data_IF_876550886181
#
_entry.id   IF_876550886181
#
_cell.length_a   1.000
_cell.length_b   1.000
_cell.length_c   1.000
_cell.angle_alpha   90.00
_cell.angle_beta   90.00
_cell.angle_gamma   90.00
#
_symmetry.space_group_name_H-M   'P 1'
#
loop_
_entity.id
_entity.type
_entity.pdbx_description
1 polymer ?
#
# COMPACT_ATOMS: atom_id res chain seq x y z
N UNK A 1 0.01 -16.26 -15.76
CA UNK A 1 1.11 -15.16 -16.17
C UNK A 1 1.53 -14.53 -14.47
N UNK A 2 0.30 -14.29 -13.70
CA UNK A 2 0.49 -14.26 -12.14
C UNK A 2 1.08 -15.36 -11.58
N UNK A 3 0.70 -16.77 -12.03
CA UNK A 3 0.41 -17.71 -10.59
C UNK A 3 2.42 -18.54 -11.27
N UNK A 4 2.42 -17.79 -12.60
CA UNK A 4 3.92 -17.88 -13.20
C UNK A 4 4.61 -16.87 -12.50
N UNK A 5 4.61 -15.61 -12.46
CA UNK A 5 5.33 -14.94 -11.53
C UNK A 5 5.54 -14.94 -10.26
N UNK A 6 4.41 -15.33 -9.31
CA UNK A 6 4.05 -15.90 -8.12
C UNK A 6 5.57 -17.36 -8.21
N UNK A 7 5.68 -17.94 -8.53
CA UNK A 7 6.74 -19.26 -8.93
C UNK A 7 7.99 -18.80 -9.32
N UNK A 8 8.02 -17.63 -9.97
CA UNK A 8 9.49 -17.13 -10.27
C UNK A 8 10.02 -16.58 -9.32
N UNK A 9 9.44 -15.52 -8.30
CA UNK A 9 9.92 -15.30 -6.95
C UNK A 9 11.05 -15.90 -6.49
N UNK A 10 10.39 -17.50 -6.41
CA UNK A 10 11.65 -18.41 -5.41
C UNK A 10 12.74 -17.91 -6.21
N UNK A 11 13.15 -17.76 -7.33
CA UNK A 11 14.45 -17.62 -8.45
C UNK A 11 14.92 -16.61 -9.16
N UNK A 12 14.34 -15.51 -8.82
CA UNK A 12 14.27 -14.41 -9.30
C UNK A 12 16.30 -13.87 -9.61
N UNK A 13 16.39 -13.63 -10.88
CA UNK A 13 18.15 -13.03 -10.90
C UNK A 13 18.02 -11.77 -11.71
N UNK A 14 17.62 -12.13 -12.83
CA UNK A 14 16.74 -10.63 -13.72
C UNK A 14 15.55 -10.29 -14.46
N UNK A 15 15.01 -9.12 -14.44
CA UNK A 15 13.99 -8.78 -15.30
C UNK A 15 13.24 -8.05 -14.09
N UNK A 16 13.49 -7.46 -13.56
CA UNK A 16 13.11 -7.29 -12.14
C UNK A 16 11.73 -5.73 -12.57
N UNK A 17 12.30 -4.74 -13.48
CA UNK A 17 11.33 -3.75 -13.57
C UNK A 17 9.98 -4.37 -14.61
N UNK A 18 10.65 -4.88 -15.65
CA UNK A 18 9.39 -5.01 -16.50
C UNK A 18 8.42 -5.67 -16.05
N UNK A 19 8.66 -7.17 -15.10
CA UNK A 19 7.50 -7.74 -14.03
C UNK A 19 6.64 -7.06 -12.83
N UNK A 20 7.18 -5.94 -12.54
CA UNK A 20 6.51 -4.82 -11.33
C UNK A 20 5.91 -4.04 -12.26
N UNK A 21 6.04 -3.18 -13.78
CA UNK A 21 5.33 -2.62 -14.93
C UNK A 21 3.85 -3.69 -15.06
N UNK A 22 4.28 -4.67 -15.23
CA UNK A 22 3.19 -5.18 -15.93
C UNK A 22 2.40 -5.96 -14.86
N UNK A 23 2.78 -6.65 -13.34
CA UNK A 23 1.71 -6.74 -12.61
C UNK A 23 1.17 -5.25 -11.76
N UNK A 24 1.96 -4.47 -12.33
CA UNK A 24 1.05 -2.72 -11.57
C UNK A 24 0.10 -2.96 -12.67
N UNK A 25 0.45 -2.90 -13.98
CA UNK A 25 -0.50 -2.52 -15.13
C UNK A 25 -2.06 -3.70 -14.88
N UNK A 26 -1.85 -4.79 -14.78
CA UNK A 26 -2.88 -6.02 -14.00
C UNK A 26 -3.72 -5.08 -12.85
N UNK A 27 -2.92 -4.75 -11.60
CA UNK A 27 -3.47 -4.37 -10.40
C UNK A 27 -4.12 -2.74 -10.64
N UNK A 28 -4.07 -1.91 -11.78
CA UNK A 28 -4.68 -0.59 -12.09
C UNK A 28 -5.67 -0.68 -12.84
N UNK A 29 -6.32 -1.96 -13.23
CA UNK A 29 -7.17 -2.86 -14.04
C UNK A 29 -8.21 -2.54 -12.43
N UNK A 30 -9.20 -1.20 -12.60
CA UNK A 30 -9.71 -0.42 -11.54
C UNK A 30 -10.07 -2.02 -10.85
N UNK A 31 -10.03 -2.41 -9.48
CA UNK A 31 -10.59 -3.34 -8.37
C UNK A 31 -12.00 -2.76 -8.06
N UNK A 32 -12.76 -1.72 -8.30
CA UNK A 32 -13.78 -1.01 -8.48
C UNK A 32 -14.03 -0.25 -10.00
N UNK A 33 -13.67 -1.34 -11.00
CA UNK A 33 -14.80 -1.26 -12.47
C UNK A 33 -15.98 -1.41 -12.18
N UNK A 34 -16.87 -0.15 -12.26
CA UNK A 34 -18.43 -0.34 -12.09
C UNK A 34 -18.80 -1.22 -13.08
N UNK A 35 -19.03 -2.15 -13.05
CA UNK A 35 -19.42 -3.42 -14.18
C UNK A 35 -21.25 -2.46 -13.96
N UNK A 36 -21.77 -2.31 -14.96
CA UNK A 36 -23.50 -2.59 -15.13
C UNK A 36 -24.35 -4.03 -14.81
N UNK A 37 -24.74 -3.71 -14.08
CA UNK A 37 -25.36 -5.09 -13.50
C UNK A 37 -26.88 -5.17 -13.73
N UNK A 38 -27.50 -5.78 -14.85
CA UNK A 38 -28.75 -6.04 -14.58
C UNK A 38 -29.42 -6.39 -13.40
N UNK A 39 -30.02 -5.67 -12.64
CA UNK A 39 -30.63 -6.73 -11.32
C UNK A 39 -32.62 -7.01 -11.35
N UNK A 40 -32.47 -7.14 -12.88
CA UNK A 40 -34.13 -7.05 -12.79
C UNK A 40 -34.38 -7.33 -14.22
N UNK A 41 -34.00 -8.12 -15.03
CA UNK A 41 -34.58 -8.55 -16.36
C UNK A 41 -35.59 -8.26 -17.20
N UNK A 42 -36.78 -8.16 -16.19
CA UNK A 42 -38.21 -7.84 -16.80
C UNK A 42 -38.56 -6.27 -16.62
N UNK A 43 -37.63 -5.56 -15.83
CA UNK A 43 -37.85 -3.81 -15.60
C UNK A 43 -36.39 -3.16 -15.97
N UNK A 44 -35.46 -3.94 -17.00
CA UNK A 44 -34.55 -2.68 -17.64
C UNK A 44 -33.76 -2.32 -16.27
N UNK A 45 -33.97 -2.34 -15.27
CA UNK A 45 -33.45 -1.82 -14.16
C UNK A 45 -31.81 -1.93 -13.97
N UNK A 46 -30.88 -1.39 -14.65
CA UNK A 46 -29.34 -1.70 -14.13
C UNK A 46 -28.44 -0.86 -13.12
N UNK A 47 -27.87 -1.23 -12.17
CA UNK A 47 -27.35 -0.82 -11.21
C UNK A 47 -25.86 -0.98 -11.36
N UNK A 48 -24.72 0.26 -11.02
CA UNK A 48 -23.69 -0.26 -11.09
C UNK A 48 -22.89 -0.51 -10.29
N UNK A 49 -22.47 -2.12 -10.10
CA UNK A 49 -21.59 -2.51 -8.62
C UNK A 49 -20.33 -2.43 -9.21
N UNK A 50 -19.48 -2.24 -7.89
CA UNK A 50 -18.19 -2.46 -7.79
C UNK A 50 -17.74 -4.01 -8.03
N UNK A 51 -17.37 -4.08 -8.94
CA UNK A 51 -16.79 -5.06 -9.41
C UNK A 51 -15.70 -5.74 -9.30
N UNK A 52 -15.13 -6.21 -8.25
CA UNK A 52 -13.63 -6.67 -7.75
C UNK A 52 -13.24 -8.12 -8.92
N UNK A 53 -12.38 -7.49 -10.10
CA UNK A 53 -12.08 -8.62 -10.85
C UNK A 53 -10.92 -9.49 -10.19
N UNK A 54 -11.21 -10.68 -10.41
CA UNK A 54 -10.29 -11.46 -9.40
C UNK A 54 -9.04 -11.59 -10.15
N UNK A 55 -9.01 -10.95 -10.91
CA UNK A 55 -7.79 -11.05 -11.52
C UNK A 55 -6.95 -9.96 -11.01
N UNK A 56 -7.52 -8.45 -10.69
CA UNK A 56 -7.22 -7.32 -9.92
C UNK A 56 -6.79 -8.07 -8.86
N UNK A 57 -7.76 -8.55 -8.26
CA UNK A 57 -7.46 -9.09 -6.63
C UNK A 57 -6.12 -10.25 -6.29
N UNK A 58 -5.45 -11.00 -7.58
CA UNK A 58 -4.45 -11.51 -7.65
C UNK A 58 -3.19 -10.71 -7.72
N UNK A 59 -3.65 -9.63 -8.53
CA UNK A 59 -2.35 -8.42 -8.97
C UNK A 59 -2.05 -7.94 -7.84
N UNK A 60 -2.96 -7.44 -6.58
CA UNK A 60 -2.57 -6.75 -5.37
C UNK A 60 -1.98 -8.28 -4.48
N UNK A 61 -2.30 -9.45 -4.48
CA UNK A 61 -1.55 -10.26 -3.58
C UNK A 61 -0.45 -10.49 -4.09
N UNK A 62 0.01 -10.39 -5.51
CA UNK A 62 1.37 -10.31 -6.17
C UNK A 62 2.18 -9.19 -5.44
N UNK A 63 1.77 -8.14 -5.36
CA UNK A 63 2.23 -6.82 -5.20
C UNK A 63 2.75 -7.05 -3.65
N UNK A 64 1.64 -7.41 -2.56
CA UNK A 64 2.25 -7.59 -1.55
C UNK A 64 2.89 -8.65 -1.15
N UNK A 65 3.13 -9.92 -1.88
CA UNK A 65 4.33 -10.28 -2.06
C UNK A 65 5.68 -9.90 -2.14
N UNK A 66 5.30 -8.75 -3.52
CA UNK A 66 6.62 -8.59 -3.85
C UNK A 66 7.28 -7.22 -3.16
N UNK A 67 6.31 -6.33 -2.01
CA UNK A 67 6.72 -5.75 -1.00
C UNK A 67 7.38 -5.86 -0.16
N UNK A 68 7.43 -7.41 0.19
CA UNK A 68 7.94 -8.02 1.32
C UNK A 68 8.89 -8.85 0.75
N UNK A 69 9.45 -9.00 -0.21
CA UNK A 69 10.70 -9.98 -0.78
C UNK A 69 11.43 -8.89 -1.32
N UNK A 70 12.92 -9.21 -0.15
CA UNK A 70 13.82 -8.60 -0.11
C UNK A 70 14.80 -7.49 -1.44
N UNK A 71 14.67 -8.31 -2.10
CA UNK A 71 15.36 -8.04 -3.88
C UNK A 71 14.43 -7.42 -4.70
N UNK A 72 12.91 -7.34 -4.41
CA UNK A 72 11.69 -6.44 -5.14
C UNK A 72 11.24 -5.27 -4.66
N UNK A 73 11.47 -5.38 -3.40
CA UNK A 73 10.59 -4.15 -2.11
C UNK A 73 10.95 -2.97 -2.71
N UNK A 74 12.12 -2.36 -2.92
CA UNK A 74 12.45 -1.39 -3.33
C UNK A 74 12.32 -0.85 -4.80
N UNK A 75 12.34 -1.68 -5.76
CA UNK A 75 11.89 -1.26 -7.05
C UNK A 75 10.65 -1.25 -7.07
N UNK A 76 9.42 -2.03 -6.12
CA UNK A 76 7.87 -2.04 -5.82
C UNK A 76 7.94 -0.25 -5.61
N UNK A 77 8.75 -0.08 -4.32
CA UNK A 77 8.39 1.38 -3.79
C UNK A 77 8.71 2.36 -4.51
N UNK A 78 9.73 2.12 -5.44
CA UNK A 78 10.07 3.50 -6.37
C UNK A 78 9.21 3.59 -7.79
N UNK A 79 8.69 2.31 -7.95
CA UNK A 79 7.39 2.43 -8.78
C UNK A 79 5.93 3.13 -8.66
N UNK A 80 5.79 2.53 -7.19
CA UNK A 80 4.42 3.51 -6.59
C UNK A 80 4.59 4.74 -6.16
N UNK A 81 6.07 5.38 -6.01
CA UNK A 81 5.96 6.78 -5.87
C UNK A 81 6.23 7.26 -7.04
N UNK A 82 7.03 7.24 -8.47
CA UNK A 82 6.59 7.50 -9.22
C UNK A 82 5.87 7.83 -10.20
N UNK A 83 4.99 6.59 -10.00
CA UNK A 83 3.81 6.82 -11.04
C UNK A 83 2.18 6.92 -10.13
N UNK A 84 2.39 7.17 -9.02
CA UNK A 84 1.27 7.20 -8.37
C UNK A 84 0.63 8.81 -8.92
N UNK A 85 -0.22 9.18 -8.75
CA UNK A 85 -0.44 10.92 -8.85
C UNK A 85 -2.02 11.08 -8.68
N UNK A 86 -2.45 11.90 -8.49
CA UNK A 86 -3.55 12.68 -7.37
C UNK A 86 -4.71 11.95 -8.63
N UNK A 87 -5.23 11.26 -9.31
CA UNK A 87 -6.04 11.03 -9.67
C UNK A 87 -6.33 9.40 -9.54
N UNK A 88 -5.13 8.89 -9.25
CA UNK A 88 -4.99 7.56 -9.05
C UNK A 88 -5.36 7.36 -7.54
N UNK A 89 -6.08 8.67 -6.66
CA UNK A 89 -6.11 8.29 -5.30
C UNK A 89 -7.24 7.04 -5.05
N UNK A 90 -7.94 7.17 -5.52
CA UNK A 90 -9.30 5.90 -5.49
C UNK A 90 -8.54 4.01 -5.50
N UNK A 91 -7.76 4.36 -6.40
CA UNK A 91 -6.87 3.18 -6.70
C UNK A 91 -6.18 2.77 -5.40
N UNK A 92 -5.27 3.42 -5.05
CA UNK A 92 -4.66 3.53 -3.56
C UNK A 92 -5.36 3.13 -2.47
N UNK A 93 -6.76 4.01 -2.42
CA UNK A 93 -7.28 3.67 -1.39
C UNK A 93 -7.75 2.40 -1.37
N UNK A 94 -8.11 1.38 -2.52
CA UNK A 94 -8.44 -0.33 -2.39
C UNK A 94 -7.51 -0.83 -2.46
N UNK A 95 -6.23 -0.22 -2.82
CA UNK A 95 -5.03 -0.68 -2.74
C UNK A 95 -4.33 -1.13 -1.30
N UNK A 96 -5.03 0.12 -0.56
CA UNK A 96 -4.34 0.07 0.67
C UNK A 96 -5.06 -0.66 1.87
N UNK A 97 -7.00 -0.92 1.33
CA UNK A 97 -7.38 -2.03 2.29
C UNK A 97 -6.73 -3.16 1.84
N UNK A 98 -6.43 -3.43 0.96
CA UNK A 98 -5.78 -4.84 0.64
C UNK A 98 -4.57 -5.14 1.12
N UNK A 99 -3.50 -3.98 1.77
CA UNK A 99 -2.03 -4.66 2.05
C UNK A 99 -2.19 -5.41 3.51
N UNK A 100 -1.45 -6.22 3.22
CA UNK A 100 -0.90 -6.93 4.84
C UNK A 100 -0.15 -5.88 5.66
N UNK A 101 0.06 -6.38 6.54
CA UNK A 101 0.42 -6.13 7.55
C UNK A 101 2.47 -5.55 7.73
N UNK A 102 2.75 -6.42 6.64
CA UNK A 102 3.94 -6.54 6.47
C UNK A 102 4.39 -5.53 5.33
N UNK A 103 3.19 -5.19 4.60
CA UNK A 103 3.81 -4.53 2.91
C UNK A 103 3.04 -2.72 3.54
N UNK A 104 1.95 -2.91 4.48
CA UNK A 104 1.81 -1.38 5.17
C UNK A 104 3.01 -1.18 5.62
N UNK A 105 3.38 -1.32 6.38
CA UNK A 105 4.82 -1.68 6.96
C UNK A 105 6.13 -1.05 6.37
N UNK A 106 5.94 -1.70 4.87
CA UNK A 106 7.28 -1.78 3.83
C UNK A 106 6.91 -0.48 3.40
N UNK A 107 5.43 -0.12 2.87
CA UNK A 107 5.11 1.47 2.18
C UNK A 107 5.66 2.88 3.16
N UNK A 108 5.24 2.45 4.42
CA UNK A 108 5.03 3.67 5.35
C UNK A 108 6.55 3.92 5.79
N UNK A 109 7.15 2.97 6.16
CA UNK A 109 8.49 3.32 6.23
C UNK A 109 10.23 2.83 5.68
N UNK A 110 9.50 2.62 4.58
CA UNK A 110 10.70 2.58 3.80
C UNK A 110 10.65 3.28 2.26
N UNK A 111 11.16 4.88 2.77
CA UNK A 111 11.24 5.89 1.74
C UNK A 111 11.95 5.60 0.49
N UNK A 112 11.68 6.28 -0.87
CA UNK A 112 12.38 5.54 -1.90
C UNK A 112 13.46 6.63 -1.43
N UNK A 113 14.92 6.68 -2.38
CA UNK A 113 15.98 7.67 -2.24
C UNK A 113 15.19 8.78 -2.78
N UNK A 114 15.29 10.05 -2.26
CA UNK A 114 14.24 11.26 -2.80
C UNK A 114 15.18 12.06 -3.91
N UNK A 115 14.11 11.67 -5.38
CA UNK A 115 15.43 12.18 -6.67
C UNK A 115 14.21 13.54 -6.77
N UNK A 116 14.80 14.64 -6.63
CA UNK A 116 14.25 16.14 -7.36
C UNK A 116 13.21 16.31 -7.85
N UNK A 117 12.02 15.24 -8.29
CA UNK A 117 11.22 15.20 -9.00
C UNK A 117 9.73 14.92 -8.38
N UNK A 118 9.74 14.93 -7.71
CA UNK A 118 8.26 14.90 -6.41
C UNK A 118 7.68 16.00 -6.50
N UNK A 119 7.90 17.64 -7.01
CA UNK A 119 7.04 18.43 -7.03
C UNK A 119 5.66 17.61 -7.81
N UNK A 120 4.48 18.05 -6.89
CA UNK A 120 3.23 17.41 -7.82
C UNK A 120 2.86 15.78 -7.48
N UNK A 121 3.83 14.97 -6.63
CA UNK A 121 3.22 13.48 -6.98
C UNK A 121 2.67 13.47 -5.36
N UNK A 122 1.92 12.69 -5.82
CA UNK A 122 1.42 12.06 -3.98
C UNK A 122 2.56 11.30 -2.62
N UNK A 123 1.96 12.13 -2.06
CA UNK A 123 2.72 11.38 -0.71
C UNK A 123 2.31 10.18 -0.13
N UNK A 124 2.91 9.06 -0.77
CA UNK A 124 2.37 7.34 -0.74
C UNK A 124 1.90 7.19 -0.02
N UNK A 125 2.98 7.28 1.20
CA UNK A 125 3.46 7.06 2.75
C UNK A 125 1.94 7.47 3.41
N UNK A 126 2.10 8.46 3.19
CA UNK A 126 0.50 9.73 3.90
C UNK A 126 -0.46 8.54 3.57
N UNK A 127 -0.79 8.78 2.14
CA UNK A 127 -2.45 8.65 1.75
C UNK A 127 -2.21 7.35 2.48
N UNK A 128 -1.36 6.11 2.01
CA UNK A 128 -1.69 4.79 2.82
C UNK A 128 -1.79 4.70 4.04
N UNK A 129 -1.25 5.54 4.84
CA UNK A 129 -1.57 5.86 6.01
C UNK A 129 -3.05 6.28 6.84
N UNK A 130 -3.77 7.03 5.53
CA UNK A 130 -4.87 7.63 5.89
C UNK A 130 -6.09 6.19 5.45
N UNK A 131 -5.20 5.48 4.40
CA UNK A 131 -6.41 4.55 3.69
C UNK A 131 -6.37 3.38 4.74
N UNK A 132 -5.27 2.92 5.58
CA UNK A 132 -4.76 1.41 5.81
C UNK A 132 -6.11 1.66 7.01
N UNK A 133 -6.93 0.27 6.72
CA UNK A 133 -7.79 -0.33 8.04
C UNK A 133 -7.55 -0.68 9.25
N UNK A 134 -8.29 -0.23 10.22
CA UNK A 134 -7.63 -0.06 11.70
C UNK A 134 -7.40 -1.01 12.37
N UNK A 135 -7.91 -2.30 12.09
CA UNK A 135 -7.31 -3.72 11.92
C UNK A 135 -5.86 -3.92 11.47
N UNK A 136 -5.01 -3.56 10.98
CA UNK A 136 -4.09 -3.66 10.45
C UNK A 136 -2.82 -2.62 10.98
N UNK A 137 -3.44 -1.51 11.44
CA UNK A 137 -2.38 -0.42 12.20
C UNK A 137 -1.69 -0.94 13.16
N UNK A 138 -2.51 -1.83 13.94
CA UNK A 138 -1.76 -1.60 14.97
C UNK A 138 -0.75 -2.80 14.63
N UNK A 139 -0.74 -3.70 14.26
CA UNK A 139 0.15 -5.09 13.57
C UNK A 139 1.21 -3.73 13.39
N UNK A 140 0.80 -3.03 12.56
CA UNK A 140 2.32 -2.19 11.07
C UNK A 140 3.03 -1.63 12.88
N UNK A 141 2.11 -0.98 13.65
CA UNK A 141 2.80 0.00 15.18
C UNK A 141 3.68 -1.26 15.54
N UNK A 142 3.31 -2.84 15.87
CA UNK A 142 4.01 -3.68 16.62
C UNK A 142 5.39 -3.80 15.55
N UNK A 143 5.04 -3.75 14.39
CA UNK A 143 6.07 -4.11 13.57
C UNK A 143 7.52 -3.07 13.55
N UNK A 144 6.89 -1.73 13.78
CA UNK A 144 7.71 -0.44 13.76
C UNK A 144 8.39 -0.44 15.35
N UNK A 145 7.86 -0.70 15.98
CA UNK A 145 8.40 -0.68 17.75
C UNK A 145 9.35 -1.69 18.19
N UNK A 146 9.17 -2.73 17.38
CA UNK A 146 10.33 -4.22 17.08
C UNK A 146 11.59 -3.71 16.27
N UNK A 147 11.12 -2.80 15.55
CA UNK A 147 12.46 -1.78 14.27
C UNK A 147 13.28 -0.87 14.91
N UNK A 148 12.37 -0.01 15.85
CA UNK A 148 12.63 1.11 16.09
C UNK A 148 12.57 2.00 15.56
N UNK A 149 11.39 2.09 14.75
CA UNK A 149 11.19 3.15 13.93
C UNK A 149 9.77 4.13 14.20
N UNK A 150 9.03 4.16 15.30
CA UNK A 150 8.04 4.48 16.21
C UNK A 150 7.60 6.14 15.91
N UNK A 151 8.59 6.76 16.28
CA UNK A 151 8.58 8.12 16.02
C UNK A 151 8.20 8.45 14.36
N UNK A 152 8.79 7.85 13.52
CA UNK A 152 8.54 7.83 11.80
C UNK A 152 7.23 7.53 11.60
N UNK A 153 6.60 6.52 12.18
CA UNK A 153 6.01 6.35 12.11
C UNK A 153 4.31 7.10 12.08
N UNK A 154 4.65 7.57 13.47
CA UNK A 154 4.02 8.41 14.18
C UNK A 154 3.80 9.62 13.41
N UNK A 155 5.04 9.99 12.65
CA UNK A 155 4.93 11.47 11.95
C UNK A 155 4.48 11.17 10.54
N UNK A 156 4.81 9.98 9.71
CA UNK A 156 3.30 9.94 8.45
C UNK A 156 2.48 9.41 9.04
N UNK A 157 1.42 9.21 9.92
CA UNK A 157 0.13 8.67 10.36
C UNK A 157 -0.63 9.01 11.45
N UNK A 158 0.09 9.88 12.34
CA UNK A 158 -0.69 10.54 13.56
C UNK A 158 -1.75 8.93 14.36
N UNK A 159 -1.19 8.18 14.22
CA UNK A 159 -2.33 7.39 14.65
C UNK A 159 -2.16 7.19 16.18
N UNK A 160 -2.97 7.02 16.52
CA UNK A 160 -3.32 6.92 18.17
C UNK A 160 -2.62 5.68 18.77
N UNK A 161 -2.62 4.15 18.15
CA UNK A 161 -2.10 3.20 18.41
C UNK A 161 -0.77 3.17 18.68
N UNK A 162 0.36 4.23 18.20
CA UNK A 162 1.53 4.49 18.03
C UNK A 162 1.80 4.78 19.30
N UNK A 163 1.00 5.56 20.55
CA UNK A 163 1.24 5.86 21.91
C UNK A 163 1.06 4.93 22.50
N UNK A 164 -0.12 3.72 22.34
CA UNK A 164 -0.14 2.71 22.91
C UNK A 164 0.80 1.46 23.21
N UNK A 165 1.24 1.84 21.70
CA UNK A 165 2.16 0.64 21.58
C UNK A 165 3.49 0.84 21.69
N UNK A 166 3.98 2.24 21.78
CA UNK A 166 5.36 3.13 22.31
C UNK A 166 5.83 2.17 23.63
N UNK A 167 7.27 2.22 23.39
CA UNK A 167 7.74 1.95 25.02
C UNK A 167 7.72 2.82 25.29
N UNK A 168 8.11 3.32 26.81
CA UNK A 168 8.27 4.36 27.81
C UNK A 168 9.05 5.46 26.91
N UNK A 169 10.50 5.25 26.88
CA UNK A 169 10.80 5.92 26.19
C UNK A 169 10.71 6.69 24.83
N UNK A 170 9.71 5.80 23.89
CA UNK A 170 9.61 6.62 22.68
C UNK A 170 8.23 7.21 22.60
N UNK A 171 7.23 6.87 24.05
CA UNK A 171 6.45 7.39 24.46
C UNK A 171 6.27 8.98 24.61
N UNK A 172 7.24 9.36 25.59
CA UNK A 172 7.79 10.80 25.76
C UNK A 172 8.35 11.26 24.61
N UNK A 173 8.91 11.06 23.61
CA UNK A 173 9.43 11.21 22.31
C UNK A 173 7.82 12.01 21.56
N UNK A 174 7.09 11.27 21.80
CA UNK A 174 5.61 10.88 20.79
C UNK A 174 4.72 12.31 21.08
N UNK A 175 4.84 12.71 22.84
CA UNK A 175 3.88 13.08 23.53
C UNK A 175 4.95 14.44 23.04
N UNK A 176 6.51 14.68 22.96
CA UNK A 176 6.53 15.99 23.08
C UNK A 176 6.41 16.17 21.52
N UNK A 177 6.17 15.71 20.63
CA UNK A 177 6.00 16.15 19.27
C UNK A 177 4.55 16.46 19.25
N UNK A 178 3.54 16.08 19.96
CA UNK A 178 2.04 16.27 20.03
C UNK A 178 2.05 17.91 20.71
N UNK A 179 2.75 18.35 21.70
CA UNK A 179 3.30 19.40 22.52
C UNK A 179 3.67 20.57 21.60
N UNK A 180 4.42 19.91 20.18
CA UNK A 180 5.26 20.88 19.50
C UNK A 180 6.93 21.27 19.81
N UNK A 181 7.03 20.50 20.83
CA UNK A 181 8.58 20.55 21.72
C UNK A 181 9.50 19.92 21.47
#
# INVERSE_FOLDING_TARGET
MLDRARAELSGLTVGKFELVEDIFRLGLIAPDAHVRETVDISKWETRFVPHTSSKAMRALEVINEMLIHPKLRIEVLNYLWEKTMPKDLGWLEVFSKHLTVESGYAILLNLPKTTSRNKGKVLVSIKVGEFLPEDKREGVARIARAKNKMELLYKYTAWPCCHDIASGKSREHLMAADLGL
#
